data_IF_547492615892
#
_entry.id   IF_547492615892
#
_cell.length_a   1.000
_cell.length_b   1.000
_cell.length_c   1.000
_cell.angle_alpha   90.00
_cell.angle_beta   90.00
_cell.angle_gamma   90.00
#
_symmetry.space_group_name_H-M   'P 1'
#
loop_
_entity.id
_entity.type
_entity.pdbx_description
1 polymer ?
#
# COMPACT_ATOMS: atom_id res chain seq x y z
N UNK A 1 9.32 -13.64 -1.21
CA UNK A 1 10.09 -13.96 0.29
C UNK A 1 8.79 -12.95 0.95
N UNK A 2 8.20 -13.35 2.17
CA UNK A 2 7.25 -12.12 3.01
C UNK A 2 8.33 -11.53 3.39
N UNK A 3 9.51 -12.15 4.41
CA UNK A 3 10.40 -11.06 5.31
C UNK A 3 10.75 -10.32 4.39
N UNK A 4 11.47 -10.46 3.14
CA UNK A 4 11.96 -9.37 2.28
C UNK A 4 10.73 -8.44 1.57
N UNK A 5 9.39 -8.75 1.76
CA UNK A 5 8.48 -7.98 1.67
C UNK A 5 8.50 -6.99 2.56
N UNK A 6 8.11 -7.33 4.03
CA UNK A 6 7.86 -7.11 5.15
C UNK A 6 9.37 -6.11 5.54
N UNK A 7 10.53 -6.18 5.15
CA UNK A 7 11.46 -5.50 5.68
C UNK A 7 11.58 -3.98 4.43
N UNK A 8 10.79 -4.17 3.42
CA UNK A 8 11.01 -3.46 1.92
C UNK A 8 10.10 -2.47 2.58
N UNK A 9 8.53 -2.65 2.99
CA UNK A 9 7.33 -1.75 3.96
C UNK A 9 7.99 -1.26 4.45
N UNK A 10 8.66 -1.53 5.66
CA UNK A 10 8.83 -1.00 7.01
C UNK A 10 10.40 -0.10 6.80
N UNK A 11 10.46 -0.09 5.13
CA UNK A 11 11.77 0.81 5.09
C UNK A 11 11.28 2.10 4.59
N UNK A 12 9.41 2.45 4.24
CA UNK A 12 8.83 3.33 3.85
C UNK A 12 9.16 4.31 5.39
N UNK A 13 8.91 5.56 5.41
CA UNK A 13 8.17 6.10 6.52
C UNK A 13 6.54 6.52 6.15
N UNK A 14 6.43 7.32 7.29
CA UNK A 14 4.67 6.82 8.18
C UNK A 14 3.74 7.44 6.77
N UNK A 15 4.06 8.66 6.21
CA UNK A 15 3.64 9.28 5.55
C UNK A 15 3.65 8.83 3.66
N UNK A 16 4.95 7.81 3.61
CA UNK A 16 4.32 7.84 2.32
C UNK A 16 4.40 6.26 2.56
N UNK A 17 4.17 5.55 3.45
CA UNK A 17 3.72 4.02 3.46
C UNK A 17 1.88 4.13 3.33
N UNK A 18 1.76 5.92 4.23
CA UNK A 18 0.39 6.55 4.18
C UNK A 18 -0.28 6.76 2.70
N UNK A 19 0.48 7.37 1.63
CA UNK A 19 0.73 7.60 0.36
C UNK A 19 0.27 6.10 -0.31
N UNK A 20 1.05 5.37 -0.66
CA UNK A 20 0.92 4.16 -1.16
C UNK A 20 -0.43 3.33 -0.75
N UNK A 21 -0.83 3.12 0.43
CA UNK A 21 -1.77 2.64 0.86
C UNK A 21 -3.26 3.50 0.53
N UNK A 22 -3.27 4.72 -0.09
CA UNK A 22 -4.30 5.78 -0.86
C UNK A 22 -4.09 5.49 -2.35
N UNK A 23 -3.27 5.20 -2.31
CA UNK A 23 -2.85 5.32 -3.90
C UNK A 23 -3.70 4.20 -4.38
N UNK A 24 -3.25 3.12 -4.12
CA UNK A 24 -4.33 1.53 -4.40
C UNK A 24 -5.46 1.34 -3.36
N UNK A 25 -6.08 2.65 -3.18
CA UNK A 25 -7.44 2.10 -2.21
C UNK A 25 -8.38 1.49 -3.14
N UNK A 26 -8.62 2.40 -4.40
CA UNK A 26 -9.31 1.54 -4.90
C UNK A 26 -9.38 0.49 -5.79
N UNK A 27 -8.41 -0.53 -5.96
CA UNK A 27 -7.42 -1.37 -6.14
C UNK A 27 -7.77 -2.56 -5.24
N UNK A 28 -7.38 -1.91 -3.73
CA UNK A 28 -7.81 -2.55 -2.24
C UNK A 28 -9.38 -2.96 -2.13
N UNK A 29 -10.00 -1.96 -2.41
CA UNK A 29 -11.67 -2.36 -2.65
C UNK A 29 -12.05 -3.22 -3.19
N UNK A 30 -11.53 -3.41 -4.62
CA UNK A 30 -11.81 -4.20 -5.34
C UNK A 30 -11.57 -5.61 -5.32
N UNK A 31 -10.22 -5.89 -4.74
CA UNK A 31 -9.33 -6.98 -4.42
C UNK A 31 -10.12 -7.64 -3.44
N UNK A 32 -10.82 -7.17 -2.06
CA UNK A 32 -11.74 -7.66 -0.99
C UNK A 32 -13.16 -7.57 -1.34
N UNK A 33 -13.81 -6.69 -2.59
CA UNK A 33 -14.87 -7.32 -3.13
C UNK A 33 -14.49 -8.67 -3.22
N UNK A 34 -13.39 -9.56 -3.88
CA UNK A 34 -13.39 -10.55 -4.97
C UNK A 34 -12.65 -12.25 -4.28
N UNK A 35 -11.88 -11.18 -2.85
CA UNK A 35 -10.90 -12.25 -1.85
C UNK A 35 -12.35 -13.08 -1.27
N UNK A 36 -11.56 -14.21 -0.77
CA UNK A 36 -12.42 -14.51 0.47
C UNK A 36 -12.02 -14.27 1.85
N UNK A 37 -13.21 -13.40 2.15
CA UNK A 37 -13.34 -12.92 3.47
C UNK A 37 -13.25 -13.77 4.59
N UNK A 38 -12.80 -14.53 4.76
CA UNK A 38 -12.81 -15.84 5.55
C UNK A 38 -11.36 -16.15 5.82
N UNK A 39 -10.98 -16.51 4.69
CA UNK A 39 -9.30 -16.41 4.57
C UNK A 39 -8.59 -15.61 4.98
N UNK A 40 -8.95 -14.30 4.40
CA UNK A 40 -8.76 -13.06 4.56
C UNK A 40 -8.81 -12.88 6.50
N UNK A 41 -9.94 -12.59 7.10
CA UNK A 41 -9.79 -12.62 8.40
C UNK A 41 -9.48 -13.42 9.05
N UNK A 42 -9.09 -14.83 9.04
CA UNK A 42 -8.43 -15.50 9.70
C UNK A 42 -7.20 -14.87 9.61
N UNK A 43 -6.65 -15.03 8.11
CA UNK A 43 -4.56 -14.29 8.52
C UNK A 43 -4.85 -13.02 8.69
N UNK A 44 -5.85 -12.33 9.05
CA UNK A 44 -5.57 -10.56 10.09
C UNK A 44 -5.50 -10.64 11.28
N UNK A 45 -6.35 -12.05 11.83
CA UNK A 45 -6.23 -12.63 12.99
C UNK A 45 -4.81 -13.14 13.64
N UNK A 46 -4.90 -14.12 12.81
CA UNK A 46 -2.81 -14.68 13.12
C UNK A 46 -1.98 -13.69 13.34
N UNK A 47 -2.11 -12.62 12.34
CA UNK A 47 -1.01 -12.10 12.53
C UNK A 47 -1.36 -10.87 13.66
N UNK A 48 -2.12 -10.50 14.48
CA UNK A 48 -2.63 -9.65 15.19
C UNK A 48 -2.47 -8.18 14.43
N UNK A 49 -3.09 -8.14 13.43
CA UNK A 49 -3.02 -6.82 12.79
C UNK A 49 -4.61 -6.32 13.08
N UNK A 50 -5.62 -6.81 13.34
CA UNK A 50 -6.84 -6.49 14.20
C UNK A 50 -7.68 -7.43 14.57
N UNK A 51 -8.91 -7.22 15.35
CA UNK A 51 -9.65 -7.86 15.80
C UNK A 51 -10.78 -8.19 15.08
N UNK A 52 -10.96 -8.91 14.08
CA UNK A 52 -12.20 -9.29 13.24
C UNK A 52 -13.49 -9.84 13.28
N UNK A 53 -13.58 -9.88 14.69
CA UNK A 53 -14.71 -10.55 14.99
C UNK A 53 -15.82 -9.86 14.08
N UNK A 54 -15.37 -8.34 14.08
CA UNK A 54 -17.26 -7.44 13.70
C UNK A 54 -17.22 -7.47 12.08
N UNK A 55 -16.44 -8.10 11.16
CA UNK A 55 -16.47 -7.79 9.99
C UNK A 55 -17.36 -9.22 9.15
N UNK A 56 -17.65 -9.82 9.47
CA UNK A 56 -18.26 -10.90 9.35
C UNK A 56 -19.70 -10.80 9.30
N UNK A 57 -20.38 -9.95 10.45
CA UNK A 57 -21.39 -9.77 10.36
C UNK A 57 -21.67 -8.54 9.74
N UNK A 58 -20.65 -7.65 9.51
CA UNK A 58 -21.08 -6.42 8.37
C UNK A 58 -20.92 -6.63 7.05
N UNK A 59 -20.28 -7.59 6.51
CA UNK A 59 -20.38 -8.21 5.26
C UNK A 59 -21.58 -8.86 4.99
N UNK A 60 -22.05 -9.31 5.90
CA UNK A 60 -23.60 -10.33 5.90
C UNK A 60 -24.73 -9.11 6.15
N UNK A 61 -25.01 -8.24 6.95
CA UNK A 61 -25.68 -7.31 7.28
C UNK A 61 -25.61 -6.02 5.79
N UNK A 62 -24.53 -5.36 6.23
CA UNK A 62 -24.38 -4.55 5.09
C UNK A 62 -23.67 -4.05 3.68
N UNK A 63 -23.47 -5.58 3.66
CA UNK A 63 -22.92 -5.78 1.86
C UNK A 63 -21.24 -5.86 1.96
N UNK A 64 -20.93 -6.23 0.69
CA UNK A 64 -19.49 -6.39 1.01
C UNK A 64 -18.81 -5.07 0.52
N UNK A 65 -19.42 -3.77 -0.04
CA UNK A 65 -19.00 -2.83 -0.27
C UNK A 65 -18.68 -2.39 1.02
N UNK A 66 -19.38 -2.30 2.39
CA UNK A 66 -19.66 -1.70 3.78
C UNK A 66 -18.45 -2.28 4.44
N UNK A 67 -18.40 -3.79 4.29
CA UNK A 67 -17.25 -4.09 4.66
C UNK A 67 -15.73 -4.29 4.11
N UNK A 68 -15.63 -3.86 3.02
CA UNK A 68 -14.12 -3.40 2.34
C UNK A 68 -13.88 -2.13 2.86
N UNK A 69 -14.74 -1.04 2.62
CA UNK A 69 -14.44 0.09 3.29
C UNK A 69 -14.15 0.33 4.61
N UNK A 70 -14.71 0.01 5.52
CA UNK A 70 -14.96 -0.39 7.02
C UNK A 70 -13.37 -1.01 7.19
N UNK A 71 -13.17 -2.06 6.95
CA UNK A 71 -11.92 -2.92 6.87
C UNK A 71 -10.34 -1.55 6.45
N UNK A 72 -11.12 -1.13 5.41
CA UNK A 72 -9.42 -0.33 5.02
C UNK A 72 -9.20 0.98 5.89
N UNK A 73 -10.87 1.42 6.73
CA UNK A 73 -10.85 2.63 7.15
C UNK A 73 -9.86 2.26 8.68
N UNK A 74 -10.40 1.15 9.18
CA UNK A 74 -9.92 0.86 10.17
C UNK A 74 -8.46 0.71 10.30
N UNK A 75 -8.06 -0.55 9.29
CA UNK A 75 -6.60 -0.63 8.86
C UNK A 75 -5.49 0.47 9.21
N UNK A 76 -6.39 1.38 8.17
CA UNK A 76 -5.17 3.00 8.11
C UNK A 76 -5.36 3.59 9.85
N UNK A 77 -6.77 3.69 10.45
CA UNK A 77 -6.34 4.24 11.88
C UNK A 77 -6.05 3.68 12.78
N UNK A 78 -6.00 2.40 12.40
CA UNK A 78 -5.15 1.99 13.48
C UNK A 78 -3.11 1.70 13.42
N UNK A 79 -2.90 2.73 12.23
CA UNK A 79 -1.97 3.02 11.94
C UNK A 79 -0.78 2.36 10.84
N UNK A 80 0.57 2.42 11.10
CA UNK A 80 1.62 1.93 10.46
C UNK A 80 1.73 0.36 10.00
N UNK A 81 1.88 -0.11 11.67
CA UNK A 81 2.21 -1.09 11.78
C UNK A 81 1.23 -2.45 10.98
N UNK A 82 -0.49 -1.77 11.48
CA UNK A 82 -1.80 -2.49 10.70
C UNK A 82 -1.92 -2.48 9.23
N UNK A 83 -1.29 -1.07 9.04
CA UNK A 83 -0.62 -1.25 7.04
C UNK A 83 0.30 -2.16 6.92
N UNK A 84 1.52 -2.22 7.95
CA UNK A 84 2.14 -3.37 7.23
C UNK A 84 1.67 -4.62 7.08
N UNK A 85 1.33 -4.72 8.24
CA UNK A 85 0.64 -6.23 8.54
C UNK A 85 -0.66 -6.91 7.67
N UNK A 86 -1.53 -5.89 7.23
CA UNK A 86 -2.45 -6.03 6.19
C UNK A 86 -1.81 -6.29 4.52
N UNK A 87 -0.77 -5.58 4.40
CA UNK A 87 -0.05 -6.18 3.08
C UNK A 87 0.41 -7.20 2.76
N UNK A 88 1.05 -7.59 4.65
CA UNK A 88 1.78 -8.68 4.60
C UNK A 88 0.94 -10.46 4.33
N UNK A 89 -0.40 -9.55 4.70
CA UNK A 89 -1.74 -10.69 4.48
C UNK A 89 -1.91 -10.94 2.86
N UNK A 90 -2.34 -9.58 2.66
CA UNK A 90 -2.25 -10.11 1.26
C UNK A 90 -1.17 -10.63 0.76
N UNK A 91 0.32 -10.21 0.55
CA UNK A 91 1.43 -11.11 0.13
C UNK A 91 1.41 -12.44 0.64
N UNK A 92 0.84 -13.41 1.80
CA UNK A 92 0.22 -14.09 1.92
C UNK A 92 -0.73 -15.00 0.94
N UNK A 93 -1.76 -14.24 1.17
CA UNK A 93 -3.22 -14.69 0.25
C UNK A 93 -2.39 -14.85 -1.67
N UNK A 94 -1.83 -14.20 -1.87
CA UNK A 94 -1.42 -14.65 -3.55
C UNK A 94 -1.16 -16.12 -3.87
N UNK A 95 -0.13 -16.69 -2.64
CA UNK A 95 0.17 -18.09 -3.46
C UNK A 95 -1.60 -18.90 -3.49
N UNK A 96 -2.53 -18.45 -2.90
CA UNK A 96 -3.63 -19.75 -2.64
C UNK A 96 -4.68 -19.44 -2.93
N UNK A 97 -4.66 -17.92 -3.66
CA UNK A 97 -5.93 -17.00 -4.06
C UNK A 97 -5.05 -15.87 -5.24
N UNK A 98 -4.50 -16.15 -6.49
CA UNK A 98 -3.90 -15.52 -7.00
C UNK A 98 -4.63 -14.28 -7.84
N UNK A 99 -5.03 -13.51 -7.16
CA UNK A 99 -6.40 -13.09 -8.15
C UNK A 99 -5.33 -11.77 -8.89
N UNK A 100 -5.57 -11.56 -10.19
CA UNK A 100 -4.78 -10.15 -11.23
C UNK A 100 -4.52 -9.21 -10.26
N UNK A 101 -5.38 -8.32 -9.79
CA UNK A 101 -5.07 -6.76 -9.12
C UNK A 101 -4.59 -7.30 -8.01
N UNK A 102 -4.10 -8.63 -7.33
CA UNK A 102 -3.42 -8.55 -6.01
C UNK A 102 -2.16 -8.71 -6.63
N UNK A 103 -1.79 -9.31 -8.08
CA UNK A 103 -0.29 -9.46 -8.40
C UNK A 103 0.15 -8.36 -8.41
N UNK A 104 -0.66 -7.61 -8.97
CA UNK A 104 -0.15 -6.53 -10.02
C UNK A 104 -0.07 -5.24 -8.92
N UNK A 105 -0.76 -5.61 -7.72
CA UNK A 105 -0.18 -4.47 -7.13
C UNK A 105 0.80 -5.13 -5.81
N UNK A 106 0.97 -6.06 -5.71
CA UNK A 106 2.08 -6.62 -4.75
C UNK A 106 3.02 -6.48 -6.02
N UNK A 107 3.73 -6.64 -6.83
CA UNK A 107 4.22 -6.88 -8.12
C UNK A 107 4.90 -5.23 -8.21
N UNK A 108 3.85 -4.63 -8.31
CA UNK A 108 4.40 -2.79 -8.43
C UNK A 108 5.23 -2.40 -6.71
N UNK A 109 4.71 -2.95 -5.70
CA UNK A 109 5.14 -2.75 -4.69
C UNK A 109 6.67 -2.76 -4.65
N UNK A 110 6.41 -4.36 -4.86
CA UNK A 110 7.88 -5.41 -4.98
C UNK A 110 9.30 -4.92 -5.93
N UNK A 111 8.64 -4.31 -7.38
CA UNK A 111 9.43 -4.61 -7.96
C UNK A 111 10.38 -2.55 -8.03
N UNK A 112 9.10 -1.85 -7.63
CA UNK A 112 9.43 -0.28 -7.62
C UNK A 112 10.28 -0.06 -6.47
N UNK A 113 10.28 -0.97 -5.00
CA UNK A 113 10.61 -0.34 -4.08
C UNK A 113 10.85 1.08 -3.49
N UNK A 114 11.78 1.95 -3.31
CA UNK A 114 12.05 2.86 -2.86
C UNK A 114 11.48 3.98 -3.54
N UNK A 115 11.56 3.90 -4.86
CA UNK A 115 10.80 4.74 -6.02
C UNK A 115 9.71 4.47 -5.94
N UNK A 116 8.96 3.63 -5.30
CA UNK A 116 7.31 3.86 -5.61
C UNK A 116 6.43 4.73 -5.07
N UNK A 117 6.87 5.61 -4.28
CA UNK A 117 6.55 6.83 -4.10
C UNK A 117 7.08 7.87 -5.05
N UNK A 118 7.90 8.17 -5.09
CA UNK A 118 8.56 9.20 -6.45
C UNK A 118 7.36 8.37 -7.75
N UNK A 119 6.98 7.71 -7.58
CA UNK A 119 6.21 7.22 -9.10
C UNK A 119 4.56 7.77 -9.26
N UNK A 120 4.12 7.13 -7.66
CA UNK A 120 3.30 7.70 -7.35
C UNK A 120 2.71 9.34 -7.14
N UNK A 121 3.96 10.03 -7.16
CA UNK A 121 4.05 11.59 -7.04
C UNK A 121 3.98 11.91 -8.83
N UNK A 122 4.79 11.00 -9.12
CA UNK A 122 4.77 11.40 -10.93
C UNK A 122 3.32 11.72 -11.63
N UNK A 123 2.85 9.71 -10.91
CA UNK A 123 1.51 9.76 -11.40
C UNK A 123 0.52 10.89 -11.32
N UNK A 124 0.10 11.28 -9.72
CA UNK A 124 -0.89 12.20 -9.56
C UNK A 124 -0.35 13.14 -9.86
N UNK A 125 0.84 13.74 -10.37
CA UNK A 125 0.65 14.87 -10.73
C UNK A 125 1.06 15.18 -12.46
N UNK A 126 1.19 13.98 -12.79
CA UNK A 126 1.92 13.55 -14.58
C UNK A 126 0.15 13.81 -15.13
N UNK A 127 -1.12 13.60 -14.50
CA UNK A 127 -2.43 13.83 -15.05
C UNK A 127 -2.55 15.43 -14.82
N UNK A 128 -2.19 16.17 -14.96
CA UNK A 128 -1.85 17.61 -14.66
C UNK A 128 -0.82 18.25 -16.03
N UNK A 129 -0.10 17.54 -16.29
CA UNK A 129 1.29 18.12 -17.28
C UNK A 129 1.22 17.36 -18.50
N UNK A 130 2.20 18.50 -19.37
CA UNK A 130 1.79 17.49 -20.68
C UNK A 130 3.28 16.87 -20.79
N UNK A 131 3.62 15.60 -21.75
CA UNK A 131 4.68 14.76 -21.93
C UNK A 131 6.35 15.40 -21.09
N UNK A 132 6.30 17.11 -21.69
CA UNK A 132 7.63 17.51 -21.64
C UNK A 132 7.55 17.87 -20.53
N UNK A 133 6.67 18.67 -19.45
CA UNK A 133 6.78 18.61 -18.14
C UNK A 133 7.05 17.73 -17.29
N UNK A 134 6.65 16.52 -17.62
CA UNK A 134 7.08 15.40 -16.88
C UNK A 134 8.43 15.27 -16.95
N UNK A 135 8.94 15.33 -18.15
CA UNK A 135 10.74 14.78 -18.46
C UNK A 135 11.26 16.12 -17.52
N UNK A 136 10.89 17.44 -17.21
CA UNK A 136 11.42 18.34 -16.29
C UNK A 136 11.51 17.86 -15.33
N UNK A 137 10.12 17.67 -14.43
CA UNK A 137 9.67 17.00 -13.31
C UNK A 137 10.90 15.96 -12.96
N UNK A 138 11.28 14.48 -13.76
CA UNK A 138 12.01 13.87 -13.35
C UNK A 138 13.24 14.23 -12.88
N UNK A 139 13.49 15.02 -13.71
CA UNK A 139 14.82 15.59 -13.35
C UNK A 139 14.92 16.20 -12.69
N UNK A 140 14.48 17.11 -11.86
CA UNK A 140 14.24 18.63 -11.11
C UNK A 140 13.99 18.22 -9.62
N UNK A 141 13.51 16.58 -9.75
CA UNK A 141 13.03 15.95 -8.70
C UNK A 141 14.26 14.91 -7.98
N UNK A 142 14.91 14.33 -9.16
CA UNK A 142 16.36 13.59 -8.87
C UNK A 142 17.51 14.50 -8.79
N UNK A 143 17.62 15.96 -9.21
CA UNK A 143 18.52 16.61 -8.59
C UNK A 143 17.89 17.30 -7.16
N UNK A 144 16.80 17.42 -6.83
CA UNK A 144 16.54 17.58 -5.40
C UNK A 144 16.83 17.15 -4.04
N UNK A 145 16.75 15.66 -4.52
CA UNK A 145 16.99 14.39 -3.51
C UNK A 145 18.69 14.38 -3.90
N UNK A 146 19.31 14.26 -4.46
CA UNK A 146 21.16 14.78 -4.92
C UNK A 146 21.28 15.96 -3.77
N UNK A 147 21.01 16.95 -4.03
CA UNK A 147 20.56 17.78 -3.01
C UNK A 147 20.65 17.94 -1.78
N UNK A 148 19.80 16.74 -1.25
CA UNK A 148 19.54 17.15 0.14
C UNK A 148 20.74 16.13 0.51
N UNK A 149 20.97 14.64 0.08
CA UNK A 149 22.03 14.01 0.80
C UNK A 149 23.01 15.06 0.92
N UNK A 150 23.56 15.54 0.15
CA UNK A 150 24.54 16.98 0.40
C UNK A 150 24.47 17.74 1.57
N UNK A 151 23.25 17.78 2.14
CA UNK A 151 23.31 18.85 3.26
C UNK A 151 23.51 18.36 4.82
N UNK A 152 23.68 16.82 4.63
CA UNK A 152 23.81 15.98 5.68
C UNK A 152 25.44 16.23 5.72
N UNK A 153 26.50 16.47 5.02
CA UNK A 153 27.62 16.60 5.24
C UNK A 153 28.30 18.16 5.30
N UNK A 154 27.12 19.48 5.51
CA UNK A 154 27.78 20.52 6.16
C UNK A 154 27.13 21.03 6.91
N UNK A 155 27.27 21.29 8.12
CA UNK A 155 26.91 21.11 9.29
C UNK A 155 28.08 21.07 10.45
N UNK A 156 28.80 21.75 10.71
CA UNK A 156 29.97 21.34 11.43
C UNK A 156 29.36 21.82 13.31
#
# INVERSE_FOLDING_TARGET
>A
DIEKFRHQLSAYDDPSLRRIYEYYKDDLIYILENVDTKVLLKELKSRNVLNTDKYQPIKEGSGVACFSHTLLQDIRDRGREAVIGFWECLYALKKDHPHPNLLAVLDGITQTGEGLVDQILLDELGHSLTPELRGNLTKHFNNFLQSTDLVLLFFP
#
